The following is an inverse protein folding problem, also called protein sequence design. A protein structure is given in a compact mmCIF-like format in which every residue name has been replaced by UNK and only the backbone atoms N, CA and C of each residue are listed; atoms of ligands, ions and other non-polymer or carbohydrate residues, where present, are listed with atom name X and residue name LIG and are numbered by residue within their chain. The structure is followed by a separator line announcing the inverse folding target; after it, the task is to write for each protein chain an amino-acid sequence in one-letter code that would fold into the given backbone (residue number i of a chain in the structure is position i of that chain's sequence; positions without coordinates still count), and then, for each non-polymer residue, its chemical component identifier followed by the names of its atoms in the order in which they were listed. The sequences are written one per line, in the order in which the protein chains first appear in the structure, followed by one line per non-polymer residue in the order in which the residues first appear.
data_IF_926746649765
#
_entry.id   IF_926746649765
#
_cell.length_a   1.000
_cell.length_b   1.000
_cell.length_c   1.000
_cell.angle_alpha   90.00
_cell.angle_beta   90.00
_cell.angle_gamma   90.00
#
_symmetry.space_group_name_H-M   'P 1'
#
loop_
_entity.id
_entity.type
_entity.pdbx_description
1 polymer ?
#
# COMPACT_ATOMS: atom_id res chain seq x y z
N UNK A 1 5.87 27.82 -4.41
CA UNK A 1 6.78 26.80 -3.75
C UNK A 1 6.11 25.61 -4.09
N UNK A 2 6.60 24.53 -4.14
CA UNK A 2 6.53 23.55 -5.38
C UNK A 2 6.16 22.20 -4.19
N UNK A 3 5.06 21.49 -4.57
CA UNK A 3 4.49 20.47 -3.48
C UNK A 3 5.80 19.72 -2.10
N UNK A 4 7.02 19.52 -3.27
CA UNK A 4 7.66 18.92 -2.55
C UNK A 4 9.10 19.27 -1.98
N UNK A 5 8.42 20.94 -1.66
CA UNK A 5 9.01 21.52 -0.22
C UNK A 5 8.56 21.67 0.92
N UNK A 6 7.35 21.14 0.80
CA UNK A 6 6.54 21.38 1.86
C UNK A 6 6.42 19.70 2.67
N UNK A 7 7.32 18.96 2.17
CA UNK A 7 6.87 17.63 2.76
C UNK A 7 8.21 16.52 2.97
N UNK A 8 8.74 16.70 4.33
CA UNK A 8 9.60 15.51 4.44
C UNK A 8 10.77 14.92 3.54
N UNK A 9 11.36 13.98 4.43
CA UNK A 9 12.43 13.08 3.67
C UNK A 9 11.57 12.68 2.19
N UNK A 10 12.51 11.78 1.51
CA UNK A 10 12.13 10.96 0.40
C UNK A 10 11.31 9.77 0.98
N UNK A 11 11.39 9.56 1.98
CA UNK A 11 10.51 8.34 2.81
C UNK A 11 9.01 8.68 2.72
N UNK A 12 8.99 9.79 3.65
CA UNK A 12 7.73 10.39 3.79
C UNK A 12 6.63 10.88 2.66
N UNK A 13 7.53 11.28 1.65
CA UNK A 13 6.79 11.73 0.03
C UNK A 13 5.83 9.68 -0.41
N UNK A 14 6.51 9.03 -0.13
CA UNK A 14 6.60 8.02 -0.61
C UNK A 14 5.06 7.35 0.53
N UNK A 15 5.33 7.13 1.54
CA UNK A 15 4.44 7.24 2.59
C UNK A 15 2.63 7.63 2.12
N UNK A 16 2.80 9.33 2.53
CA UNK A 16 1.96 9.97 1.57
C UNK A 16 1.20 9.71 0.57
N UNK A 17 2.46 9.46 -0.79
CA UNK A 17 1.89 8.76 -1.76
C UNK A 17 0.84 7.76 -1.49
N UNK A 18 1.89 6.38 -0.74
CA UNK A 18 0.86 5.28 -0.43
C UNK A 18 -0.59 5.46 0.02
N UNK A 19 -0.94 6.42 1.01
CA UNK A 19 -1.67 6.98 2.18
C UNK A 19 -3.01 7.49 0.76
N UNK A 20 -2.46 8.42 0.25
CA UNK A 20 -3.78 9.25 -1.11
C UNK A 20 -4.25 7.82 -1.99
N UNK A 21 -3.48 7.31 -2.61
CA UNK A 21 -3.90 5.88 -3.61
C UNK A 21 -4.42 5.24 -2.71
N UNK A 22 -4.47 4.96 -1.18
CA UNK A 22 -5.64 3.82 -0.45
C UNK A 22 -6.78 5.03 -0.12
N UNK A 23 -7.06 6.08 0.23
CA UNK A 23 -7.95 7.37 0.31
C UNK A 23 -8.97 6.97 -1.25
N UNK A 24 -8.22 7.45 -2.18
CA UNK A 24 -8.71 7.75 -3.58
C UNK A 24 -9.41 6.26 -3.75
N UNK A 25 -8.75 5.23 -3.66
CA UNK A 25 -9.29 3.74 -4.12
C UNK A 25 -10.95 3.43 -2.84
N UNK A 26 -11.12 3.82 -1.50
CA UNK A 26 -11.98 3.61 -0.55
C UNK A 26 -13.05 4.65 -1.19
N UNK A 27 -12.77 6.02 -1.47
CA UNK A 27 -13.76 6.78 -2.05
C UNK A 27 -14.24 6.67 -3.63
N UNK A 28 -13.94 5.51 -4.14
CA UNK A 28 -14.20 5.46 -5.56
C UNK A 28 -16.32 4.66 -5.57
N UNK A 29 -16.46 4.18 -4.05
CA UNK A 29 -17.39 3.11 -4.08
C UNK A 29 -18.56 4.14 -3.57
N UNK A 30 -17.99 5.46 -3.37
CA UNK A 30 -18.85 6.37 -2.76
C UNK A 30 -18.18 7.55 -1.81
N UNK A 31 -18.89 7.53 -0.47
CA UNK A 31 -18.12 8.60 0.66
C UNK A 31 -18.20 7.51 1.29
N UNK A 32 -16.89 8.04 1.97
CA UNK A 32 -16.27 6.91 3.08
C UNK A 32 -17.23 6.79 4.45
N UNK A 33 -17.11 5.21 4.60
CA UNK A 33 -18.12 5.45 6.08
C UNK A 33 -17.30 4.92 7.39
N UNK A 34 -18.28 5.35 8.45
CA UNK A 34 -17.24 5.31 9.70
C UNK A 34 -16.19 4.18 9.75
N UNK A 35 -16.64 2.60 9.14
CA UNK A 35 -16.02 1.84 9.19
C UNK A 35 -14.30 1.79 8.08
N UNK A 36 -14.60 2.78 6.98
CA UNK A 36 -13.62 3.23 6.02
C UNK A 36 -12.89 4.26 6.87
N UNK A 37 -12.99 5.12 7.31
CA UNK A 37 -12.51 5.77 8.11
C UNK A 37 -11.66 5.26 9.13
N UNK A 38 -12.16 4.33 10.41
CA UNK A 38 -11.53 3.76 11.10
C UNK A 38 -10.18 2.81 10.77
N UNK A 39 -10.11 2.33 9.71
CA UNK A 39 -8.87 1.05 8.48
C UNK A 39 -8.32 2.62 8.21
N UNK A 40 -8.85 3.99 7.39
CA UNK A 40 -7.65 5.00 7.06
C UNK A 40 -6.81 5.41 7.95
N UNK A 41 -7.69 5.61 9.13
CA UNK A 41 -6.79 6.19 10.21
C UNK A 41 -5.40 5.53 10.81
N UNK A 42 -6.13 3.86 10.79
CA UNK A 42 -4.77 3.20 11.28
C UNK A 42 -3.73 3.18 10.02
N UNK A 43 -3.95 2.85 8.78
CA UNK A 43 -2.98 3.24 7.43
C UNK A 43 -2.46 4.91 7.79
N UNK A 44 -2.98 5.87 8.37
CA UNK A 44 -2.62 6.96 8.54
C UNK A 44 -1.26 6.72 9.57
N UNK A 45 -1.29 6.38 10.47
CA UNK A 45 -0.91 5.80 11.91
C UNK A 45 0.11 4.77 11.45
N UNK A 46 0.18 3.71 10.53
CA UNK A 46 1.22 2.95 10.00
C UNK A 46 2.25 3.67 9.03
N UNK A 47 1.55 4.72 8.39
CA UNK A 47 2.49 5.44 6.69
C UNK A 47 3.11 6.79 7.87
N UNK A 48 3.01 6.83 8.89
CA UNK A 48 3.54 8.01 9.86
C UNK A 48 2.79 9.31 9.16
N UNK A 49 1.61 9.32 8.96
CA UNK A 49 0.86 10.57 7.98
C UNK A 49 -0.03 11.31 9.06
N UNK A 50 0.31 12.31 9.06
CA UNK A 50 0.18 13.70 9.89
C UNK A 50 -1.49 13.96 9.69
N UNK A 51 -2.24 14.53 10.61
CA UNK A 51 -3.10 15.06 10.85
C UNK A 51 -3.58 15.89 9.87
N UNK A 52 -2.55 17.07 9.65
CA UNK A 52 -3.37 17.73 8.77
C UNK A 52 -3.25 17.57 7.30
N UNK A 53 -1.97 16.11 6.83
CA UNK A 53 -1.76 15.58 5.58
C UNK A 53 -3.20 14.54 5.56
N UNK A 54 -3.55 14.10 6.49
CA UNK A 54 -4.99 13.18 6.21
C UNK A 54 -5.99 13.76 5.73
N UNK A 55 -5.88 15.27 6.57
CA UNK A 55 -7.40 16.10 6.24
C UNK A 55 -7.27 16.53 5.00
N UNK A 56 -6.39 16.89 4.22
CA UNK A 56 -5.98 16.96 3.05
C UNK A 56 -5.96 16.66 2.14
N UNK A 57 -5.56 15.06 2.31
CA UNK A 57 -6.01 13.89 1.38
C UNK A 57 -7.40 13.61 1.43
N UNK A 58 -8.08 13.84 2.13
CA UNK A 58 -9.26 13.74 2.82
C UNK A 58 -10.08 14.34 1.94
N UNK A 59 -10.21 16.06 1.89
CA UNK A 59 -10.63 16.94 1.35
C UNK A 59 -10.70 16.66 -0.48
N UNK A 60 -9.25 15.82 -1.53
CA UNK A 60 -9.26 15.74 -2.78
C UNK A 60 -8.94 14.39 -2.85
N UNK A 61 -9.43 13.56 -3.11
CA UNK A 61 -8.65 12.36 -2.82
C UNK A 61 -8.13 11.97 -4.66
N UNK A 62 -8.85 12.86 -5.43
CA UNK A 62 -8.93 12.50 -6.49
C UNK A 62 -7.38 13.28 -7.12
N UNK A 63 -6.99 14.43 -6.51
CA UNK A 63 -5.55 15.01 -6.74
C UNK A 63 -4.39 14.18 -6.62
N UNK A 64 -4.71 12.68 -6.18
CA UNK A 64 -3.65 11.41 -6.14
C UNK A 64 -4.40 10.84 -7.05
N UNK A 65 -4.33 10.92 -8.48
CA UNK A 65 -4.35 9.76 -9.23
C UNK A 65 -3.72 8.68 -9.39
N UNK A 66 -3.57 7.30 -9.32
CA UNK A 66 -3.34 6.21 -8.94
C UNK A 66 -2.43 6.41 -10.36
N UNK A 67 -1.41 6.31 -10.17
CA UNK A 67 -0.12 6.32 -11.64
C UNK A 67 -0.36 5.11 -12.00
N UNK A 68 -0.34 4.86 -13.03
CA UNK A 68 -0.42 3.54 -13.96
C UNK A 68 1.23 3.50 -14.54
N UNK A 69 1.79 2.73 -13.63
CA UNK A 69 2.79 2.11 -12.94
C UNK A 69 3.04 1.14 -14.94
N UNK A 70 3.46 1.50 -16.12
CA UNK A 70 4.23 0.64 -17.24
C UNK A 70 4.76 -0.31 -16.94
N UNK A 71 5.27 -0.98 -16.39
CA UNK A 71 6.03 -2.00 -15.51
C UNK A 71 5.18 -2.74 -14.73
N UNK A 72 5.59 -4.13 -14.47
CA UNK A 72 4.78 -5.02 -13.28
C UNK A 72 6.08 -5.09 -12.09
N UNK A 73 7.51 -5.15 -12.88
CA UNK A 73 8.28 -4.40 -11.61
C UNK A 73 8.34 -3.48 -11.06
N UNK A 74 7.57 -1.91 -11.69
CA UNK A 74 7.54 -1.00 -10.58
C UNK A 74 5.83 -1.10 -10.14
N UNK A 75 5.43 -1.92 -10.09
CA UNK A 75 3.78 -2.37 -9.26
C UNK A 75 4.16 -3.00 -8.23
N UNK A 76 5.41 -3.90 -8.78
CA UNK A 76 6.04 -4.97 -7.38
C UNK A 76 6.71 -4.12 -6.31
N UNK A 77 7.74 -3.03 -6.91
CA UNK A 77 8.36 -2.83 -5.88
C UNK A 77 7.23 -1.31 -5.29
N UNK A 78 6.33 -1.33 -5.29
CA UNK A 78 5.28 -0.08 -5.03
C UNK A 78 4.65 -1.15 -4.12
N UNK A 79 4.12 -2.16 -4.48
CA UNK A 79 3.42 -2.94 -3.61
C UNK A 79 4.26 -3.51 -1.90
N UNK A 80 5.40 -3.71 -2.01
CA UNK A 80 6.99 -3.98 -1.77
C UNK A 80 6.61 -2.87 -0.74
N UNK A 81 7.43 -1.91 -0.97
CA UNK A 81 7.14 -0.44 -0.06
C UNK A 81 6.23 -0.20 0.62
N UNK A 82 4.79 -0.80 0.22
CA UNK A 82 3.89 -0.47 0.96
C UNK A 82 3.91 -1.77 1.89
N UNK A 83 4.27 -3.05 1.55
CA UNK A 83 4.01 -4.06 3.13
C UNK A 83 5.50 -3.90 3.77
N UNK A 84 6.53 -3.53 3.56
CA UNK A 84 7.71 -2.71 4.43
C UNK A 84 6.76 -1.93 5.77
N UNK A 85 6.00 -1.23 5.44
CA UNK A 85 5.81 -0.50 6.27
C UNK A 85 4.47 -0.64 6.88
N UNK A 86 3.30 -1.29 6.48
CA UNK A 86 2.13 -1.84 7.23
C UNK A 86 2.30 -3.15 7.67
N UNK A 87 3.27 -3.88 7.32
CA UNK A 87 3.63 -5.03 7.90
C UNK A 87 4.75 -4.77 9.41
N UNK A 88 4.72 -3.70 9.10
CA UNK A 88 6.44 -3.17 10.47
C UNK A 88 5.88 -3.63 12.34
N UNK A 89 4.71 -3.60 12.65
CA UNK A 89 3.57 -4.18 13.75
C UNK A 89 3.26 -6.03 13.34
N UNK A 90 3.71 -6.39 12.49
CA UNK A 90 3.33 -7.70 12.33
C UNK A 90 2.08 -7.92 12.21
N UNK A 91 0.78 -6.67 12.24
CA UNK A 91 -0.82 -7.64 11.99
C UNK A 91 -1.08 -6.84 10.89
N UNK A 92 -2.02 -7.53 9.72
CA UNK A 92 -3.17 -7.47 9.17
C UNK A 92 -3.68 -8.42 9.03
N UNK A 93 -5.07 -7.30 9.47
CA UNK A 93 -6.75 -8.31 9.43
C UNK A 93 -7.19 -8.65 8.07
N UNK A 94 -8.46 -8.68 7.99
CA UNK A 94 -9.69 -9.35 6.75
C UNK A 94 -9.74 -8.00 6.18
N UNK A 95 -10.19 -6.88 7.06
CA UNK A 95 -10.59 -5.88 6.51
C UNK A 95 -9.14 -4.72 5.64
N UNK A 96 -7.93 -4.44 6.33
CA UNK A 96 -6.84 -4.16 6.14
C UNK A 96 -6.23 -4.81 4.75
N UNK A 97 -6.66 -6.46 4.45
CA UNK A 97 -6.43 -7.48 3.50
C UNK A 97 -7.39 -6.55 2.19
N UNK A 98 -8.52 -6.41 2.67
CA UNK A 98 -9.40 -6.45 1.21
C UNK A 98 -9.07 -4.49 0.64
N UNK A 99 -8.77 -3.79 1.65
CA UNK A 99 -8.06 -2.95 0.97
C UNK A 99 -6.94 -2.68 -0.02
N UNK A 100 -6.25 -3.57 0.68
CA UNK A 100 -4.79 -3.92 0.09
C UNK A 100 -4.66 -4.82 -1.33
N UNK A 101 -6.12 -5.33 -1.29
CA UNK A 101 -6.88 -6.07 -2.55
C UNK A 101 -6.76 -4.64 -3.60
N UNK A 102 -7.76 -3.53 -3.22
CA UNK A 102 -8.29 -2.82 -4.02
C UNK A 102 -6.91 -1.29 -4.17
N UNK A 103 -6.03 -1.97 -3.80
CA UNK A 103 -4.51 -1.49 -4.10
C UNK A 103 -4.07 -1.77 -4.97
N UNK A 104 -4.00 -3.37 -4.64
CA UNK A 104 -3.18 -3.89 -6.16
C UNK A 104 -4.10 -3.90 -7.12
N UNK A 105 -5.10 -3.70 -7.40
CA UNK A 105 -5.99 -3.47 -8.52
C UNK A 105 -5.59 -2.26 -9.03
N UNK A 106 -5.21 -1.32 -8.46
CA UNK A 106 -5.45 0.21 -8.50
C UNK A 106 -3.96 0.57 -9.30
N UNK A 107 -2.90 -0.62 -8.73
CA UNK A 107 -1.67 -0.44 -9.29
C UNK A 107 -1.40 -1.00 -10.82
N UNK A 108 -2.66 -1.52 -11.16
CA UNK A 108 -2.45 -2.34 -12.41
C UNK A 108 -2.82 -4.00 -12.54
N UNK A 109 -2.61 -4.72 -11.25
CA UNK A 109 -2.49 -6.11 -11.21
C UNK A 109 -4.16 -6.78 -11.44
N UNK A 110 -4.75 -7.65 -12.17
CA UNK A 110 -6.13 -8.23 -11.77
C UNK A 110 -6.48 -8.65 -11.32
N UNK A 111 -7.54 -9.02 -10.74
CA UNK A 111 -8.19 -9.23 -9.83
C UNK A 111 -7.69 -10.31 -9.49
N UNK A 112 -7.57 -11.34 -9.95
CA UNK A 112 -7.28 -12.94 -9.88
C UNK A 112 -5.77 -12.62 -9.44
N UNK A 113 -5.05 -11.80 -10.34
CA UNK A 113 -3.56 -12.18 -9.98
C UNK A 113 -2.92 -11.21 -8.44
N UNK A 114 -4.05 -10.59 -7.91
CA UNK A 114 -3.92 -9.70 -6.95
C UNK A 114 -4.18 -10.32 -5.69
N UNK A 115 -5.26 -11.18 -5.49
CA UNK A 115 -5.02 -12.37 -4.27
C UNK A 115 -3.80 -13.19 -4.19
N UNK A 116 -3.53 -13.73 -5.39
CA UNK A 116 -2.13 -14.06 -5.34
C UNK A 116 -1.04 -13.24 -4.51
N UNK A 117 -0.61 -12.49 -4.99
CA UNK A 117 0.35 -11.43 -5.05
C UNK A 117 -0.12 -10.93 -3.47
N UNK A 118 -1.12 -10.55 -3.30
CA UNK A 118 -1.66 -9.71 -0.93
C UNK A 118 -1.48 -11.50 -0.69
N UNK A 119 -1.66 -12.54 -0.36
CA UNK A 119 -1.22 -13.88 0.05
C UNK A 119 0.18 -13.52 0.00
N UNK A 120 1.03 -13.99 -1.01
CA UNK A 120 2.32 -14.59 -0.89
C UNK A 120 2.92 -13.28 -0.44
N UNK A 121 2.80 -11.90 -0.09
CA UNK A 121 3.65 -11.31 0.06
C UNK A 121 3.28 -11.21 1.85
N UNK A 122 1.94 -11.63 2.46
CA UNK A 122 1.89 -11.69 3.47
C UNK A 122 2.58 -12.68 4.26
N UNK A 123 2.70 -14.02 3.41
CA UNK A 123 3.82 -14.93 3.81
C UNK A 123 5.06 -14.72 3.68
N UNK A 124 5.58 -13.69 2.71
CA UNK A 124 6.76 -13.72 2.63
C UNK A 124 7.37 -12.15 4.12
N UNK A 125 5.98 -11.57 4.21
CA UNK A 125 6.85 -10.57 5.56
C UNK A 125 6.27 -10.97 6.42
N UNK A 126 5.31 -12.38 6.94
CA UNK A 126 5.19 -13.18 8.12
C UNK A 126 6.42 -14.04 8.54
N UNK A 127 6.70 -14.46 7.67
CA UNK A 127 8.22 -15.19 7.78
C UNK A 127 7.53 -16.97 7.77
N UNK A 128 6.27 -17.02 7.37
CA UNK A 128 5.83 -18.26 7.03
C UNK A 128 6.52 -19.14 5.46
N UNK A 129 7.50 -18.66 5.05
CA UNK A 129 7.79 -19.39 3.80
C UNK A 129 7.65 -21.02 3.92
N UNK A 130 7.43 -21.68 2.84
CA UNK A 130 7.65 -22.97 2.34
C UNK A 130 9.11 -23.28 2.62
N UNK A 131 9.08 -24.65 2.88
CA UNK A 131 10.92 -25.03 2.43
C UNK A 131 11.32 -24.72 1.08
N UNK A 132 10.34 -25.13 -0.02
CA UNK A 132 11.01 -25.05 -1.73
C UNK A 132 11.12 -23.31 -1.58
N UNK A 133 10.21 -22.82 -1.15
CA UNK A 133 10.15 -21.08 -1.24
C UNK A 133 11.48 -20.53 -0.63
N UNK A 134 12.21 -21.15 0.34
CA UNK A 134 13.18 -20.57 1.29
C UNK A 134 14.05 -21.78 0.72
N UNK A 135 14.33 -22.62 -0.06
CA UNK A 135 15.27 -22.64 -0.89
C UNK A 135 15.20 -22.22 -2.20
N UNK A 136 14.47 -21.85 -2.68
CA UNK A 136 14.60 -20.74 -3.68
C UNK A 136 15.02 -19.62 -3.38
N UNK A 137 14.81 -19.00 -2.73
CA UNK A 137 15.51 -17.81 -2.08
C UNK A 137 16.89 -17.96 -2.21
N UNK A 138 17.30 -18.65 -1.25
CA UNK A 138 19.00 -19.43 -1.11
C UNK A 138 19.76 -19.43 -2.36
N UNK A 139 18.82 -20.45 -3.34
CA UNK A 139 19.17 -20.40 -4.54
C UNK A 139 19.56 -19.64 -5.55
N UNK A 140 18.69 -18.43 -5.47
CA UNK A 140 18.58 -17.45 -6.02
C UNK A 140 20.10 -16.53 -6.20
N UNK A 141 20.36 -16.62 -7.39
CA UNK A 141 21.73 -15.55 -7.27
C UNK A 141 21.33 -14.29 -6.76
N UNK A 142 22.30 -13.82 -5.78
CA UNK A 142 21.75 -11.89 -5.08
C UNK A 142 22.82 -11.36 -6.22
N UNK A 143 21.65 -10.43 -7.46
CA UNK A 143 22.88 -9.90 -8.24
C UNK A 143 22.94 -8.50 -7.47
#
# INVERSE_FOLDING_TARGET
MSFSDLFGSGEHLRNLSHFASIVNLAAVDGEINEDEELLLKRFARKLDISQEEYDKVLENPKAFPLSSYNSIERRLERLHDLFKIIFADHIIDDEETELIKKYAIGLGFSSQASEGIIKRSIQIFSGQLSFDDYRYLLEKEND
#
